data_IF_376767210223
#
_entry.id   IF_376767210223
#
_cell.length_a   1.000
_cell.length_b   1.000
_cell.length_c   1.000
_cell.angle_alpha   90.00
_cell.angle_beta   90.00
_cell.angle_gamma   90.00
#
_symmetry.space_group_name_H-M   'P 1'
#
loop_
_entity.id
_entity.type
_entity.pdbx_description
1 polymer ?
#
# COMPACT_ATOMS: atom_id res chain seq x y z
N UNK A 1 34.20 2.63 -19.89
CA UNK A 1 32.99 2.02 -20.71
C UNK A 1 32.14 1.87 -18.97
N UNK A 2 31.16 3.10 -19.29
CA UNK A 2 30.02 2.65 -17.83
C UNK A 2 29.62 1.00 -17.76
N UNK A 3 29.71 0.78 -16.47
CA UNK A 3 28.96 -0.96 -16.19
C UNK A 3 27.52 -0.59 -16.78
N UNK A 4 27.19 -1.42 -17.92
CA UNK A 4 26.00 -1.52 -17.95
C UNK A 4 25.01 -2.16 -16.95
N UNK A 5 24.23 -1.40 -16.37
CA UNK A 5 23.56 -1.62 -14.96
C UNK A 5 22.60 -2.33 -15.74
N UNK A 6 22.09 -3.31 -15.54
CA UNK A 6 21.31 -4.57 -16.25
C UNK A 6 20.35 -4.55 -15.07
N UNK A 7 19.12 -4.05 -15.35
CA UNK A 7 18.27 -3.74 -14.46
C UNK A 7 17.32 -5.70 -14.04
N UNK A 8 17.46 -5.72 -12.98
CA UNK A 8 16.62 -6.99 -12.51
C UNK A 8 14.87 -6.68 -12.43
N UNK A 9 14.69 -7.22 -13.89
CA UNK A 9 13.15 -6.73 -13.80
C UNK A 9 11.84 -8.22 -13.48
N UNK A 10 13.03 -8.86 -12.98
CA UNK A 10 12.23 -9.86 -12.47
C UNK A 10 12.31 -10.25 -11.08
N UNK A 11 12.83 -9.61 -10.35
CA UNK A 11 13.49 -8.82 -9.29
C UNK A 11 12.35 -7.75 -8.80
N UNK A 12 12.05 -6.62 -9.55
CA UNK A 12 11.15 -5.90 -9.52
C UNK A 12 9.59 -6.30 -9.53
N UNK A 13 9.57 -7.25 -10.79
CA UNK A 13 7.92 -8.21 -10.50
C UNK A 13 8.06 -8.61 -9.10
N UNK A 14 8.92 -10.02 -8.81
CA UNK A 14 9.07 -9.99 -7.43
C UNK A 14 9.00 -9.52 -6.17
N UNK A 15 9.29 -8.38 -6.36
CA UNK A 15 9.03 -7.50 -5.50
C UNK A 15 7.83 -6.68 -5.50
N UNK A 16 6.96 -6.56 -6.44
CA UNK A 16 5.47 -6.08 -6.86
C UNK A 16 4.82 -6.91 -6.04
N UNK A 17 4.56 -8.49 -6.24
CA UNK A 17 3.86 -9.07 -5.72
C UNK A 17 3.99 -9.18 -4.12
N UNK A 18 5.20 -8.77 -3.91
CA UNK A 18 5.42 -8.92 -1.87
C UNK A 18 5.01 -7.43 -1.67
N UNK A 19 5.30 -6.72 -2.60
CA UNK A 19 4.19 -5.30 -1.71
C UNK A 19 3.24 -5.45 -2.10
N UNK A 20 2.34 -5.93 -3.13
CA UNK A 20 0.66 -6.27 -3.15
C UNK A 20 0.32 -6.94 -2.10
N UNK A 21 0.90 -7.92 -2.25
CA UNK A 21 0.65 -8.89 -0.76
C UNK A 21 0.38 -7.87 0.73
N UNK A 22 1.69 -7.32 1.02
CA UNK A 22 1.40 -6.47 2.24
C UNK A 22 0.48 -5.57 2.17
N UNK A 23 0.42 -4.69 1.82
CA UNK A 23 -0.69 -3.67 0.94
C UNK A 23 -2.44 -4.69 1.40
N UNK A 24 -2.34 -5.79 1.08
CA UNK A 24 -3.83 -6.12 0.80
C UNK A 24 -3.93 -6.83 2.33
N UNK A 25 -2.86 -7.23 3.00
CA UNK A 25 -3.25 -7.35 4.80
C UNK A 25 -3.35 -6.40 5.40
N UNK A 26 -2.30 -5.47 5.35
CA UNK A 26 -2.67 -4.10 5.81
C UNK A 26 -4.10 -3.57 5.90
N UNK A 27 -4.42 -3.49 4.37
CA UNK A 27 -6.30 -2.75 4.30
C UNK A 27 -6.91 -3.70 5.07
N UNK A 28 -7.08 -5.43 5.05
CA UNK A 28 -7.42 -6.20 5.53
C UNK A 28 -7.80 -6.15 7.55
N UNK A 29 -6.48 -5.95 7.85
CA UNK A 29 -5.97 -5.56 8.79
C UNK A 29 -6.81 -4.24 9.73
N UNK A 30 -6.54 -3.13 9.23
CA UNK A 30 -7.26 -1.84 9.64
C UNK A 30 -8.42 -1.78 9.37
N UNK A 31 -9.26 -2.76 8.69
CA UNK A 31 -10.97 -2.91 8.47
C UNK A 31 -11.37 -3.28 10.03
N UNK A 32 -10.32 -5.12 9.62
CA UNK A 32 -10.77 -5.63 10.88
C UNK A 32 -10.59 -5.14 11.94
N UNK A 33 -9.85 -4.24 12.29
CA UNK A 33 -9.47 -2.90 13.66
C UNK A 33 -10.39 -2.18 13.92
N UNK A 34 -11.18 -1.34 12.61
CA UNK A 34 -12.40 -0.77 13.08
C UNK A 34 -13.97 -1.53 13.55
N UNK A 35 -13.29 -2.43 12.45
CA UNK A 35 -15.02 -3.35 12.80
C UNK A 35 -14.81 -3.46 14.52
N UNK A 36 -13.59 -3.54 14.92
CA UNK A 36 -14.16 -4.63 16.40
C UNK A 36 -14.19 -3.13 17.20
N UNK A 37 -13.02 -2.05 16.60
CA UNK A 37 -13.26 -1.30 17.22
C UNK A 37 -14.65 -0.17 17.93
N UNK A 38 -15.73 -0.40 16.43
CA UNK A 38 -17.65 -0.08 16.14
C UNK A 38 -18.09 -0.79 16.99
N UNK A 39 -17.69 -2.37 17.10
CA UNK A 39 -18.40 -3.06 18.06
C UNK A 39 -18.27 -2.93 19.50
N UNK A 40 -17.62 -2.09 20.36
CA UNK A 40 -17.63 -1.98 21.44
C UNK A 40 -18.29 -0.74 21.57
N UNK A 41 -18.80 -0.01 20.68
CA UNK A 41 -20.44 0.95 20.62
C UNK A 41 -19.67 2.55 21.22
N UNK A 42 -20.33 2.92 22.14
CA UNK A 42 -20.18 4.28 22.91
C UNK A 42 -19.95 3.67 24.23
N UNK A 43 -18.50 3.72 25.10
CA UNK A 43 -18.23 3.10 26.32
C UNK A 43 -18.62 4.52 27.56
N UNK A 44 -18.23 5.56 27.09
CA UNK A 44 -18.20 7.02 27.57
C UNK A 44 -19.20 7.30 26.70
N UNK A 45 -20.20 7.94 27.37
CA UNK A 45 -21.22 9.04 26.54
C UNK A 45 -22.84 8.95 26.95
N UNK A 46 -22.88 7.64 28.23
CA UNK A 46 -24.86 8.06 28.37
C UNK A 46 -24.62 9.02 29.74
N UNK A 47 -24.21 9.26 30.75
CA UNK A 47 -24.54 9.00 31.99
C UNK A 47 -24.19 10.47 32.69
N UNK A 48 -22.98 11.64 32.34
CA UNK A 48 -22.80 12.69 32.30
C UNK A 48 -22.06 13.19 31.73
N UNK A 49 -21.76 14.40 32.09
CA UNK A 49 -20.80 15.51 31.14
C UNK A 49 -19.00 15.31 31.41
N UNK A 50 -18.79 14.43 32.30
CA UNK A 50 -17.43 13.45 32.38
C UNK A 50 -17.50 12.61 31.89
N UNK A 51 -18.11 11.77 31.47
CA UNK A 51 -18.36 10.64 30.66
C UNK A 51 -18.67 11.01 29.24
N UNK A 52 -19.32 12.33 28.78
CA UNK A 52 -19.46 12.55 27.71
C UNK A 52 -18.03 13.17 27.10
N UNK A 53 -17.36 13.79 27.75
CA UNK A 53 -16.18 14.62 27.27
C UNK A 53 -15.41 13.46 27.13
N UNK A 54 -14.85 12.32 27.88
CA UNK A 54 -14.03 11.32 27.86
C UNK A 54 -14.67 10.55 26.00
N UNK A 55 -16.12 10.43 25.66
CA UNK A 55 -16.31 9.90 24.59
C UNK A 55 -16.23 10.60 23.57
N UNK A 56 -15.73 11.89 23.79
CA UNK A 56 -15.40 13.01 22.56
C UNK A 56 -14.12 12.82 22.78
N UNK A 57 -13.11 12.88 23.20
CA UNK A 57 -12.25 12.65 23.01
C UNK A 57 -11.48 11.24 22.68
N UNK A 58 -12.10 10.57 23.06
CA UNK A 58 -12.25 8.64 22.37
C UNK A 58 -12.14 8.82 20.95
N UNK A 59 -13.46 9.50 20.56
CA UNK A 59 -13.97 9.64 19.30
C UNK A 59 -12.95 10.39 18.69
N UNK A 60 -12.66 11.16 18.77
CA UNK A 60 -11.30 12.23 17.74
C UNK A 60 -10.67 11.57 17.96
N UNK A 61 -9.71 10.48 18.97
CA UNK A 61 -8.36 9.65 18.71
C UNK A 61 -8.91 8.85 18.21
N UNK A 62 -9.45 7.95 17.96
CA UNK A 62 -10.19 6.93 17.45
C UNK A 62 -10.39 7.53 15.54
N UNK A 63 -10.60 8.48 15.48
CA UNK A 63 -11.04 8.80 14.19
C UNK A 63 -9.84 9.29 13.26
N UNK A 64 -9.22 10.39 13.96
CA UNK A 64 -7.34 10.62 13.77
C UNK A 64 -6.78 9.11 13.74
N UNK A 65 -6.65 8.46 14.09
CA UNK A 65 -6.00 6.77 13.62
C UNK A 65 -6.80 6.11 12.75
N UNK A 66 -7.72 6.24 12.81
CA UNK A 66 -8.50 5.41 11.48
C UNK A 66 -7.99 6.30 10.16
N UNK A 67 -7.75 7.50 10.05
CA UNK A 67 -7.53 8.34 9.06
C UNK A 67 -6.40 8.33 8.77
N UNK A 68 -5.20 8.04 9.57
CA UNK A 68 -4.01 8.26 9.46
C UNK A 68 -3.65 6.17 8.53
N UNK A 69 -4.35 5.29 9.45
CA UNK A 69 -3.87 3.85 8.51
C UNK A 69 -4.44 4.21 7.07
N UNK A 70 -5.55 4.68 6.74
CA UNK A 70 -6.03 4.69 5.45
C UNK A 70 -4.79 5.76 4.75
N UNK A 71 -4.88 6.79 5.07
CA UNK A 71 -4.01 7.28 4.09
C UNK A 71 -2.61 6.94 3.63
N UNK A 72 -2.24 5.57 5.04
CA UNK A 72 -0.72 5.36 5.06
C UNK A 72 -0.94 4.15 3.60
N UNK A 73 -1.81 3.53 4.39
CA UNK A 73 -2.09 1.94 3.65
C UNK A 73 -2.43 2.52 1.94
N UNK A 74 -2.94 3.79 1.80
CA UNK A 74 -3.98 4.47 0.43
C UNK A 74 -2.38 4.50 -0.58
N UNK A 75 -1.31 5.12 0.22
CA UNK A 75 0.25 5.41 -0.51
C UNK A 75 0.81 4.49 -1.30
N UNK A 76 0.12 2.92 -1.01
CA UNK A 76 0.74 2.11 -1.21
C UNK A 76 0.09 1.30 -2.45
N UNK A 77 -0.98 1.01 -2.62
CA UNK A 77 -2.38 1.08 -3.37
C UNK A 77 -1.69 0.62 -5.28
N UNK A 78 -1.16 1.76 -5.56
CA UNK A 78 -0.59 1.91 -6.72
C UNK A 78 0.64 0.87 -7.20
N UNK A 79 1.52 0.93 -5.84
CA UNK A 79 3.01 0.28 -6.45
C UNK A 79 2.92 -0.56 -6.80
N UNK A 80 2.43 -1.80 -6.31
CA UNK A 80 2.39 -3.06 -6.92
C UNK A 80 2.22 -3.21 -8.68
N UNK A 81 1.03 -2.35 -8.62
CA UNK A 81 1.00 -2.06 -10.27
C UNK A 81 1.58 -1.58 -11.27
N UNK A 82 2.53 -0.34 -10.75
CA UNK A 82 3.32 0.43 -11.08
C UNK A 82 4.60 -0.24 -11.54
N UNK A 83 4.68 -1.01 -10.65
CA UNK A 83 6.44 -2.10 -10.18
C UNK A 83 6.05 -2.76 -11.40
N UNK A 84 4.84 -3.78 -11.85
CA UNK A 84 4.66 -4.60 -12.96
C UNK A 84 4.81 -4.08 -13.70
N UNK A 85 3.74 -3.04 -14.22
CA UNK A 85 4.23 -2.12 -15.80
C UNK A 85 5.39 -2.15 -16.14
N UNK A 86 6.36 -1.21 -14.99
CA UNK A 86 7.93 -1.16 -15.05
C UNK A 86 8.37 -2.00 -15.63
N UNK A 87 8.44 -3.37 -14.92
CA UNK A 87 8.84 -5.09 -15.37
C UNK A 87 9.04 -5.21 -16.75
N UNK A 88 7.33 -5.37 -17.01
CA UNK A 88 6.76 -5.44 -18.53
C UNK A 88 6.98 -4.83 -19.55
N UNK A 89 7.65 -3.34 -19.66
CA UNK A 89 7.79 -2.56 -20.33
C UNK A 89 9.22 -2.73 -20.27
N UNK A 90 9.84 -2.61 -19.64
CA UNK A 90 11.65 -2.74 -19.09
C UNK A 90 12.10 -3.82 -19.79
N UNK A 91 11.31 -4.94 -19.68
CA UNK A 91 11.61 -6.46 -20.62
C UNK A 91 11.62 -5.76 -21.99
N UNK A 92 10.29 -5.74 -22.39
CA UNK A 92 10.27 -5.33 -24.17
C UNK A 92 11.15 -4.08 -23.98
N UNK A 93 11.80 -3.37 -23.57
CA UNK A 93 12.49 -2.26 -24.04
C UNK A 93 13.85 -2.89 -24.69
N UNK A 94 14.48 -3.97 -23.27
CA UNK A 94 15.45 -4.49 -23.88
C UNK A 94 15.92 -5.48 -24.76
N UNK A 95 14.16 -6.22 -25.10
CA UNK A 95 14.40 -7.13 -26.18
C UNK A 95 14.00 -6.40 -27.13
N UNK A 96 14.01 -5.36 -27.46
CA UNK A 96 13.28 -4.51 -28.63
C UNK A 96 14.98 -3.94 -29.59
N UNK A 97 15.55 -3.13 -28.39
CA UNK A 97 17.31 -3.26 -28.30
C UNK A 97 17.92 -3.69 -28.95
N UNK A 98 17.88 -4.75 -28.60
CA UNK A 98 18.77 -6.39 -28.50
C UNK A 98 18.34 -6.56 -30.10
N UNK A 99 17.29 -6.71 -30.48
CA UNK A 99 16.56 -7.28 -31.77
C UNK A 99 16.49 -5.85 -33.42
N UNK A 100 17.06 -4.46 -32.24
CA UNK A 100 17.44 -4.36 -33.47
C UNK A 100 19.10 -3.65 -33.71
N UNK A 101 19.92 -4.26 -32.59
CA UNK A 101 21.58 -3.90 -32.47
C UNK A 101 21.81 -5.44 -33.16
N UNK A 102 21.28 -6.26 -32.91
CA UNK A 102 21.22 -8.03 -33.53
C UNK A 102 20.89 -8.10 -35.29
N UNK A 103 20.61 -7.01 -36.06
CA UNK A 103 19.98 -6.58 -37.34
C UNK A 103 21.09 -7.52 -38.67
N UNK A 104 20.41 -8.39 -39.65
CA UNK A 104 21.91 -8.29 -40.28
C UNK A 104 22.12 -7.51 -41.53
N UNK A 105 23.47 -7.86 -41.30
CA UNK A 105 24.42 -6.88 -42.22
C UNK A 105 23.91 -7.19 -43.49
#
# INVERSE_FOLDING_TARGET
MAEELLVDWAGLRRSAEGVGTAYERAAAEARAFQERMAAYGAPWGVNNAVSQTIGLCYGSARDLHATCHADNIDAYRGYPEGMRAMADNGTLAELDTASTIGGPA
#
